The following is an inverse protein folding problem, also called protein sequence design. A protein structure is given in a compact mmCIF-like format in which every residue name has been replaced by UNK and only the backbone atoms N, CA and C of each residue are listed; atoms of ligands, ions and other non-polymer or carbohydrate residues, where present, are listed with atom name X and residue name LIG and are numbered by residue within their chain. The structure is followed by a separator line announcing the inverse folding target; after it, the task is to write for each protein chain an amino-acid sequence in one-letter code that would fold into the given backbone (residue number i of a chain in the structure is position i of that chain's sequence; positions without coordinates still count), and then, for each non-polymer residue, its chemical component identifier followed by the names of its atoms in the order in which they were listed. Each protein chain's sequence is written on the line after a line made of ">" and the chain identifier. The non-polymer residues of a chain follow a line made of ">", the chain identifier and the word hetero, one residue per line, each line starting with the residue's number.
data_IF_040140642922
#
_entry.id   IF_040140642922
#
_cell.length_a   1.000
_cell.length_b   1.000
_cell.length_c   1.000
_cell.angle_alpha   90.00
_cell.angle_beta   90.00
_cell.angle_gamma   90.00
#
_symmetry.space_group_name_H-M   'P 1'
#
loop_
_entity.id
_entity.type
_entity.pdbx_description
1 polymer ?
#
# COMPACT_ATOMS: atom_id res chain seq x y z
N UNK A 1 33.58 -43.65 -11.92
CA UNK A 1 34.41 -43.87 -10.75
C UNK A 1 34.70 -42.11 -10.69
N UNK A 2 34.90 -40.84 -12.08
CA UNK A 2 35.14 -39.61 -12.11
C UNK A 2 33.95 -38.57 -10.81
N UNK A 3 32.74 -39.13 -11.13
CA UNK A 3 30.97 -38.18 -10.49
C UNK A 3 31.88 -38.41 -9.13
N UNK A 4 32.02 -39.46 -8.44
CA UNK A 4 31.81 -39.96 -7.25
C UNK A 4 33.29 -39.26 -6.10
N UNK A 5 34.46 -39.41 -6.88
CA UNK A 5 35.37 -38.25 -6.21
C UNK A 5 35.32 -36.73 -6.50
N UNK A 6 34.44 -36.55 -7.57
CA UNK A 6 33.74 -35.05 -7.67
C UNK A 6 32.93 -34.52 -6.26
N UNK A 7 32.04 -35.35 -5.89
CA UNK A 7 30.97 -35.40 -5.50
C UNK A 7 31.40 -35.50 -3.74
N UNK A 8 32.25 -36.45 -3.60
CA UNK A 8 33.64 -36.81 -2.32
C UNK A 8 34.43 -35.94 -1.84
N UNK A 9 35.24 -34.99 -3.10
CA UNK A 9 35.61 -34.18 -2.81
C UNK A 9 35.59 -32.66 -2.70
N UNK A 10 34.37 -32.83 -3.15
CA UNK A 10 33.44 -31.25 -2.62
C UNK A 10 32.92 -31.00 -1.10
N UNK A 11 32.38 -32.53 -0.77
CA UNK A 11 32.04 -33.00 0.41
C UNK A 11 33.47 -32.82 1.47
N UNK A 12 34.55 -33.30 1.19
CA UNK A 12 35.43 -32.84 2.12
C UNK A 12 35.74 -31.31 1.93
N UNK A 13 35.88 -30.83 1.00
CA UNK A 13 36.34 -28.95 0.84
C UNK A 13 35.37 -28.30 1.63
N UNK A 14 33.93 -28.58 1.85
CA UNK A 14 32.64 -28.21 2.98
C UNK A 14 32.74 -28.48 4.29
N UNK A 15 34.03 -29.65 4.78
CA UNK A 15 34.29 -30.09 5.73
C UNK A 15 34.94 -29.42 6.42
N UNK A 16 36.60 -29.24 5.50
CA UNK A 16 37.56 -28.67 6.01
C UNK A 16 37.36 -26.68 6.22
N UNK A 17 36.29 -26.82 5.58
CA UNK A 17 35.89 -25.36 6.56
C UNK A 17 34.89 -24.93 7.89
N UNK A 18 34.76 -26.24 7.94
CA UNK A 18 33.75 -26.62 9.20
C UNK A 18 34.39 -26.47 10.58
N UNK A 19 35.84 -26.53 10.45
CA UNK A 19 37.01 -26.88 11.60
C UNK A 19 36.94 -25.28 12.66
N UNK A 20 35.89 -24.64 12.32
CA UNK A 20 36.18 -23.30 13.07
C UNK A 20 34.70 -22.49 13.05
N UNK A 21 34.19 -23.04 14.16
CA UNK A 21 32.75 -22.32 14.47
C UNK A 21 31.39 -23.54 14.43
N UNK A 22 31.16 -23.94 15.48
CA UNK A 22 29.84 -24.72 16.14
C UNK A 22 28.31 -23.89 15.44
N UNK A 23 27.63 -25.00 15.55
CA UNK A 23 26.45 -24.48 15.08
C UNK A 23 25.12 -25.35 13.99
N UNK A 24 24.25 -26.33 14.63
CA UNK A 24 23.61 -27.34 13.82
C UNK A 24 22.71 -27.22 12.72
N UNK A 25 21.70 -28.28 12.10
CA UNK A 25 21.26 -28.11 10.70
C UNK A 25 20.48 -27.58 9.79
N UNK A 26 21.01 -26.62 9.08
CA UNK A 26 19.78 -26.29 8.04
C UNK A 26 20.13 -25.38 7.07
N UNK A 27 19.39 -25.82 5.95
CA UNK A 27 19.21 -24.91 4.72
C UNK A 27 20.16 -24.80 3.23
N UNK A 28 20.36 -25.12 2.90
CA UNK A 28 20.43 -25.84 1.12
C UNK A 28 20.36 -23.55 0.96
N UNK A 29 21.08 -22.80 1.09
CA UNK A 29 21.38 -21.86 0.61
C UNK A 29 22.68 -21.26 -0.34
N UNK A 30 22.34 -21.55 -1.39
CA UNK A 30 23.28 -21.91 -2.50
C UNK A 30 23.60 -20.10 -2.70
N UNK A 31 24.50 -19.34 -2.86
CA UNK A 31 24.51 -18.39 -3.30
C UNK A 31 24.93 -18.22 -5.07
N UNK A 32 23.14 -17.53 -5.69
CA UNK A 32 22.68 -17.27 -6.61
C UNK A 32 21.19 -17.40 -6.97
N UNK A 33 20.79 -17.10 -5.37
CA UNK A 33 18.81 -17.51 -5.33
C UNK A 33 18.30 -15.87 -6.23
N UNK A 34 17.89 -16.20 -7.36
CA UNK A 34 17.15 -15.42 -8.09
C UNK A 34 15.65 -16.10 -7.36
N UNK A 35 15.06 -15.58 -6.64
CA UNK A 35 13.77 -16.21 -5.93
C UNK A 35 12.96 -16.15 -6.95
N UNK A 36 12.34 -17.16 -7.88
CA UNK A 36 11.08 -17.01 -8.36
C UNK A 36 10.00 -16.62 -7.86
N UNK A 37 9.53 -17.08 -6.26
CA UNK A 37 8.20 -16.48 -5.45
C UNK A 37 8.48 -15.26 -5.54
N UNK A 38 9.26 -14.04 -6.13
CA UNK A 38 9.31 -12.90 -5.57
C UNK A 38 8.50 -12.29 -6.81
N UNK A 39 7.87 -13.04 -7.86
CA UNK A 39 7.14 -12.42 -9.39
C UNK A 39 5.49 -11.70 -8.37
N UNK A 40 5.50 -12.03 -7.42
CA UNK A 40 4.03 -11.77 -6.99
C UNK A 40 3.84 -10.34 -5.38
N UNK A 41 5.10 -10.33 -5.37
CA UNK A 41 5.01 -9.11 -4.44
C UNK A 41 4.72 -7.78 -4.88
N UNK A 42 3.59 -6.78 -5.27
CA UNK A 42 3.55 -6.03 -5.99
C UNK A 42 3.35 -4.90 -4.82
N UNK A 43 5.02 -4.45 -4.68
CA UNK A 43 5.13 -2.90 -4.10
C UNK A 43 4.54 -1.81 -4.92
N UNK A 44 3.11 -2.00 -4.85
CA UNK A 44 2.54 -0.59 -5.11
C UNK A 44 2.61 0.47 -3.94
N UNK A 45 3.43 1.85 -4.32
CA UNK A 45 3.84 2.61 -2.90
C UNK A 45 2.19 3.26 -2.69
N UNK A 46 1.61 2.41 -2.03
CA UNK A 46 0.41 2.71 -0.44
C UNK A 46 0.75 3.78 -0.19
N UNK A 47 0.67 5.31 -0.36
CA UNK A 47 0.72 6.71 -0.10
C UNK A 47 -0.30 6.42 1.14
N UNK A 48 -0.16 6.32 2.11
CA UNK A 48 -0.64 6.58 3.74
C UNK A 48 -0.60 7.92 4.12
N UNK A 49 -1.32 8.40 3.82
CA UNK A 49 -1.49 10.39 4.80
C UNK A 49 -2.22 9.89 6.45
N UNK A 50 -1.54 10.01 7.10
CA UNK A 50 -2.26 9.68 8.29
C UNK A 50 -3.16 10.93 8.75
N UNK A 51 -2.20 12.29 9.15
CA UNK A 51 -2.87 13.05 8.54
C UNK A 51 -3.08 14.09 7.57
N UNK A 52 -3.48 14.73 6.69
CA UNK A 52 -3.60 15.62 5.59
C UNK A 52 -3.18 16.73 5.92
N UNK A 53 -3.20 17.14 7.15
CA UNK A 53 -3.11 18.68 7.44
C UNK A 53 -3.67 19.67 6.44
N UNK A 54 -4.87 19.42 5.54
CA UNK A 54 -5.52 20.39 4.76
C UNK A 54 -7.02 20.12 5.17
N UNK A 55 -7.35 21.31 5.43
CA UNK A 55 -9.42 21.49 5.18
C UNK A 55 -9.97 21.91 4.88
N UNK A 56 -11.40 21.61 4.94
CA UNK A 56 -12.48 22.79 3.68
C UNK A 56 -11.84 24.63 3.85
N UNK A 57 -11.53 25.14 4.69
CA UNK A 57 -10.65 26.17 4.33
C UNK A 57 -9.59 26.60 3.39
N UNK A 58 -8.91 25.38 3.30
CA UNK A 58 -7.66 25.34 2.01
C UNK A 58 -8.57 25.25 0.88
N UNK A 59 -9.54 25.06 0.82
CA UNK A 59 -9.88 24.78 -0.77
C UNK A 59 -11.12 26.20 -1.10
N UNK A 60 -10.75 27.10 -2.15
CA UNK A 60 -11.43 27.94 -2.34
C UNK A 60 -12.28 27.68 -3.95
N UNK A 61 -13.77 28.14 -3.53
CA UNK A 61 -14.60 28.39 -4.96
C UNK A 61 -15.28 26.83 -5.39
N UNK A 62 -15.66 26.31 -4.14
CA UNK A 62 -16.04 25.43 -4.37
C UNK A 62 -17.29 25.05 -3.53
N UNK A 63 -18.05 25.95 -2.89
CA UNK A 63 -19.06 26.16 -1.79
C UNK A 63 -20.26 25.06 -2.04
N UNK A 64 -21.26 25.41 -2.97
CA UNK A 64 -21.93 23.64 -3.32
C UNK A 64 -21.14 21.78 -3.43
N UNK A 65 -19.78 22.35 -3.84
CA UNK A 65 -19.25 20.82 -3.54
C UNK A 65 -19.39 20.78 -2.39
N UNK A 66 -18.87 21.68 -1.33
CA UNK A 66 -18.05 21.44 -0.02
C UNK A 66 -19.62 20.85 1.16
N UNK A 67 -20.55 21.72 0.63
CA UNK A 67 -21.91 21.36 0.84
C UNK A 67 -22.46 20.20 1.31
N UNK A 68 -22.13 19.54 -0.13
CA UNK A 68 -22.98 18.06 -0.72
C UNK A 68 -21.64 16.91 -0.12
N UNK A 69 -20.54 17.51 0.22
CA UNK A 69 -18.79 16.73 0.98
C UNK A 69 -19.07 16.50 2.43
N UNK A 70 -19.62 17.64 3.14
CA UNK A 70 -19.88 18.06 4.60
C UNK A 70 -21.08 16.66 5.01
N UNK A 71 -22.33 16.33 4.23
CA UNK A 71 -22.64 14.93 4.63
C UNK A 71 -22.00 13.66 4.74
N UNK A 72 -21.22 13.98 3.90
CA UNK A 72 -19.75 12.78 3.43
C UNK A 72 -19.08 12.67 4.81
N UNK A 73 -18.56 13.91 5.36
CA UNK A 73 -17.66 14.20 6.23
C UNK A 73 -18.77 13.43 7.91
N UNK A 74 -19.70 14.08 8.10
CA UNK A 74 -20.46 13.81 8.86
C UNK A 74 -20.68 11.97 9.27
N UNK A 75 -20.58 11.61 7.92
CA UNK A 75 -20.92 9.62 7.77
C UNK A 75 -20.12 9.35 8.29
N UNK A 76 -18.36 9.82 7.79
CA UNK A 76 -17.05 9.09 8.12
C UNK A 76 -16.98 9.67 9.89
N UNK A 77 -17.85 10.79 10.30
CA UNK A 77 -17.67 10.44 12.02
C UNK A 77 -18.63 10.26 12.73
N UNK A 78 -19.91 9.97 12.38
CA UNK A 78 -20.58 8.99 12.70
C UNK A 78 -21.56 7.91 11.93
N UNK A 79 -20.95 6.81 11.55
CA UNK A 79 -21.89 5.96 10.58
C UNK A 79 -22.92 5.18 11.15
N UNK A 80 -22.60 5.21 12.69
CA UNK A 80 -24.05 4.75 13.29
C UNK A 80 -25.57 5.10 13.32
N UNK A 81 -25.07 6.72 13.09
CA UNK A 81 -26.18 7.61 13.21
C UNK A 81 -27.43 7.62 11.74
N UNK A 82 -25.91 7.62 10.57
CA UNK A 82 -27.00 6.78 9.62
C UNK A 82 -27.42 5.32 9.17
N UNK A 83 -26.76 4.48 9.44
CA UNK A 83 -26.88 2.94 9.63
C UNK A 83 -28.41 3.29 10.37
N UNK A 84 -29.10 3.91 11.46
CA UNK A 84 -30.01 3.99 12.27
C UNK A 84 -31.11 4.74 11.80
N UNK A 85 -30.68 5.05 10.30
CA UNK A 85 -31.80 5.68 9.78
C UNK A 85 -32.22 5.26 8.51
N UNK A 86 -31.29 3.58 8.00
CA UNK A 86 -31.34 3.56 7.18
C UNK A 86 -30.53 3.85 5.86
N UNK A 87 -29.81 4.95 6.21
CA UNK A 87 -29.48 5.90 4.82
C UNK A 87 -28.32 4.84 4.36
N UNK A 88 -28.35 4.88 3.24
CA UNK A 88 -27.33 4.00 2.23
C UNK A 88 -26.11 5.04 1.89
N UNK A 89 -24.64 4.46 2.28
CA UNK A 89 -23.75 5.08 2.08
C UNK A 89 -23.25 4.89 0.85
N UNK A 90 -22.60 6.35 0.31
CA UNK A 90 -22.19 6.60 -0.91
C UNK A 90 -20.55 5.31 -1.12
N UNK A 91 -20.58 4.53 -1.76
CA UNK A 91 -19.54 3.87 -1.90
C UNK A 91 -18.15 4.22 -2.74
N UNK A 92 -18.45 5.36 -3.36
CA UNK A 92 -17.51 6.16 -3.63
C UNK A 92 -18.03 7.49 -4.63
N UNK A 93 -17.53 8.33 -5.15
CA UNK A 93 -17.49 9.70 -5.78
C UNK A 93 -16.70 9.61 -6.51
N UNK A 94 -16.60 10.18 -7.47
CA UNK A 94 -15.89 10.28 -8.80
C UNK A 94 -16.09 11.78 -9.24
N UNK A 95 -14.54 12.60 -8.55
CA UNK A 95 -14.90 14.16 -9.43
C UNK A 95 -14.37 14.18 -10.37
N UNK A 96 -14.86 14.88 -11.36
CA UNK A 96 -14.87 15.09 -13.21
C UNK A 96 -14.78 16.70 -12.97
N UNK A 97 -13.78 17.10 -13.79
CA UNK A 97 -12.91 18.45 -14.08
C UNK A 97 -12.00 18.89 -14.74
N UNK A 98 -11.55 19.47 -14.97
CA UNK A 98 -10.22 20.32 -16.03
C UNK A 98 -8.74 20.11 -15.36
N UNK A 99 -7.92 19.78 -15.40
CA UNK A 99 -6.33 19.66 -14.47
C UNK A 99 -6.30 20.86 -13.91
N UNK A 100 -6.02 20.82 -12.56
CA UNK A 100 -5.66 22.05 -11.76
C UNK A 100 -7.06 22.60 -10.68
N UNK A 101 -8.20 21.56 -11.30
CA UNK A 101 -9.26 22.08 -10.43
C UNK A 101 -9.41 22.07 -8.97
N UNK A 102 -8.39 21.96 -7.93
CA UNK A 102 -8.49 21.08 -7.26
C UNK A 102 -8.78 19.59 -6.32
N UNK A 103 -9.44 18.95 -7.33
CA UNK A 103 -9.97 17.63 -7.27
C UNK A 103 -9.00 16.72 -5.92
N UNK A 104 -7.78 16.55 -6.13
CA UNK A 104 -7.35 16.01 -5.13
C UNK A 104 -7.20 16.40 -4.56
N UNK A 105 -7.19 18.25 -3.94
CA UNK A 105 -7.18 19.05 -2.59
C UNK A 105 -8.43 18.51 -1.75
N UNK A 106 -9.68 18.49 -2.57
CA UNK A 106 -10.60 18.75 -2.03
C UNK A 106 -10.55 17.02 -1.48
N UNK A 107 -10.44 16.49 -2.06
CA UNK A 107 -10.48 14.66 -1.24
C UNK A 107 -9.46 14.51 -0.39
N UNK A 108 -8.24 15.40 -0.18
CA UNK A 108 -7.60 15.41 0.95
C UNK A 108 -8.77 16.21 2.37
N UNK A 109 -8.90 17.46 1.77
CA UNK A 109 -9.75 18.24 2.67
C UNK A 109 -11.13 17.23 3.51
N UNK A 110 -12.01 16.69 2.50
CA UNK A 110 -12.49 15.76 3.20
C UNK A 110 -11.87 14.67 3.87
N UNK A 111 -11.12 13.86 3.70
CA UNK A 111 -10.29 13.65 4.53
C UNK A 111 -9.56 13.93 6.00
N UNK A 112 -9.34 15.29 6.16
CA UNK A 112 -8.95 16.18 6.97
C UNK A 112 -9.93 16.67 7.95
N UNK A 113 -11.05 17.25 7.08
CA UNK A 113 -12.15 16.77 7.83
C UNK A 113 -12.73 16.15 9.04
N UNK A 114 -13.19 14.56 8.26
CA UNK A 114 -13.69 13.68 8.65
C UNK A 114 -11.97 13.29 10.15
N UNK A 115 -11.09 13.88 10.05
CA UNK A 115 -10.04 13.03 10.77
C UNK A 115 -10.14 11.66 10.45
N UNK A 116 -9.91 11.01 9.44
CA UNK A 116 -9.68 9.73 8.68
C UNK A 116 -8.71 9.71 7.78
N UNK A 117 -7.55 8.42 7.88
CA UNK A 117 -6.75 8.71 7.16
C UNK A 117 -7.14 8.46 5.50
N UNK A 118 -6.07 8.90 4.81
CA UNK A 118 -5.77 9.84 3.65
C UNK A 118 -5.30 8.84 2.67
N UNK A 119 -5.90 7.66 1.81
CA UNK A 119 -4.77 6.62 1.12
C UNK A 119 -5.07 7.15 -0.07
N UNK A 120 -3.78 7.39 -1.13
CA UNK A 120 -4.18 7.91 -2.50
C UNK A 120 -3.01 7.02 -3.71
N UNK A 121 -3.61 6.58 -4.24
CA UNK A 121 -3.12 5.39 -5.66
C UNK A 121 -3.66 6.13 -6.67
N UNK A 122 -2.48 6.06 -7.71
CA UNK A 122 -2.63 6.41 -9.43
C UNK A 122 -3.42 5.24 -9.90
N UNK A 123 -4.18 5.44 -11.02
CA UNK A 123 -4.30 4.59 -11.92
C UNK A 123 -3.57 4.11 -12.58
N UNK A 124 -2.69 4.42 -12.84
CA UNK A 124 -1.44 4.69 -13.94
C UNK A 124 -0.82 3.05 -13.05
N UNK A 125 -0.38 3.45 -11.85
CA UNK A 125 0.06 2.21 -10.69
C UNK A 125 -0.57 1.18 -11.35
N UNK A 126 -1.57 0.94 -11.04
CA UNK A 126 -2.98 -0.08 -11.52
C UNK A 126 -2.50 -0.99 -12.34
N UNK A 127 -2.18 -0.22 -13.75
CA UNK A 127 -1.93 -1.04 -15.42
C UNK A 127 -0.74 -2.05 -15.33
N UNK A 128 0.06 -1.09 -14.15
CA UNK A 128 1.48 -1.91 -14.23
C UNK A 128 1.79 -3.28 -13.38
N UNK A 129 0.98 -3.02 -12.66
CA UNK A 129 0.64 -4.57 -12.13
C UNK A 129 0.49 -5.66 -12.38
N UNK A 130 -0.12 -5.41 -14.08
CA UNK A 130 -0.94 -6.61 -14.71
C UNK A 130 0.29 -7.16 -15.92
#
# INVERSE_FOLDING_TARGET
>A
SFPLLLVGGLFLLTRRNQSNGGGMPGGMGGPGGNNPMAFGKSKAKFQMEPNTGVTFDDVAGVDEAKNDFMEVVEFLKRPERFTSVGAKIPKGVLLVGPPGTGKTLLAKAIAGEAGVPFFSISGSEFVEMF
#
